data_IF_347482506915
#
_entry.id   IF_347482506915
#
_cell.length_a   1.000
_cell.length_b   1.000
_cell.length_c   1.000
_cell.angle_alpha   90.00
_cell.angle_beta   90.00
_cell.angle_gamma   90.00
#
_symmetry.space_group_name_H-M   'P 1'
#
loop_
_entity.id
_entity.type
_entity.pdbx_description
1 polymer ?
#
# COMPACT_ATOMS: atom_id res chain seq x y z
N UNK A 1 13.92 -11.26 41.87
CA UNK A 1 13.88 -11.89 40.18
C UNK A 1 13.66 -10.62 39.31
N UNK A 2 13.65 -8.91 40.07
CA UNK A 2 12.77 -8.53 39.25
C UNK A 2 13.24 -7.53 38.16
N UNK A 3 15.02 -7.58 38.49
CA UNK A 3 15.66 -7.48 37.25
C UNK A 3 15.55 -7.62 35.62
N UNK A 4 15.49 -9.13 35.71
CA UNK A 4 15.54 -9.68 34.33
C UNK A 4 14.12 -9.55 33.35
N UNK A 5 13.08 -9.71 34.10
CA UNK A 5 11.48 -9.70 33.26
C UNK A 5 11.83 -7.68 33.67
N UNK A 6 12.10 -6.91 34.21
CA UNK A 6 12.20 -5.51 33.47
C UNK A 6 13.48 -5.20 32.69
N UNK A 7 14.27 -6.08 32.26
CA UNK A 7 14.78 -5.86 31.00
C UNK A 7 14.60 -6.42 29.73
N UNK A 8 13.44 -7.82 29.91
CA UNK A 8 13.01 -8.20 28.64
C UNK A 8 11.36 -7.43 28.68
N UNK A 9 10.66 -6.33 29.23
CA UNK A 9 10.01 -5.78 28.99
C UNK A 9 10.52 -4.03 28.39
N UNK A 10 11.76 -3.68 28.89
CA UNK A 10 12.77 -2.53 28.40
C UNK A 10 12.97 -2.76 26.80
N UNK A 11 13.13 -4.37 26.54
CA UNK A 11 13.51 -4.53 25.23
C UNK A 11 12.15 -4.64 24.30
N UNK A 12 11.42 -5.00 24.99
CA UNK A 12 9.79 -5.18 24.40
C UNK A 12 9.78 -3.73 23.53
N UNK A 13 9.60 -2.48 24.64
CA UNK A 13 9.49 -1.36 24.61
C UNK A 13 10.33 -0.49 23.36
N UNK A 14 11.73 -1.12 23.81
CA UNK A 14 12.24 -0.80 22.39
C UNK A 14 12.19 -0.90 21.08
N UNK A 15 12.02 -2.32 21.03
CA UNK A 15 12.00 -2.57 19.49
C UNK A 15 10.84 -2.06 19.18
N UNK A 16 9.36 -1.83 19.93
CA UNK A 16 8.16 -1.58 19.84
C UNK A 16 8.34 0.04 19.14
N UNK A 17 9.22 0.40 19.75
CA UNK A 17 9.53 2.10 19.54
C UNK A 17 10.55 2.36 17.95
N UNK A 18 11.12 1.23 17.93
CA UNK A 18 12.19 1.36 16.88
C UNK A 18 11.06 0.92 15.38
N UNK A 19 10.60 -0.10 15.88
CA UNK A 19 9.59 -0.35 14.50
C UNK A 19 8.73 0.88 14.20
N UNK A 20 8.02 1.19 14.84
CA UNK A 20 6.95 1.97 15.20
C UNK A 20 7.72 3.65 13.89
N UNK A 21 8.86 3.43 14.25
CA UNK A 21 9.88 5.08 13.64
C UNK A 21 10.52 4.32 12.62
N UNK A 22 10.63 2.72 12.13
CA UNK A 22 10.75 2.93 11.29
C UNK A 22 10.03 2.77 10.04
N UNK A 23 8.50 2.27 10.53
CA UNK A 23 6.71 2.57 10.01
C UNK A 23 6.82 4.35 9.10
N UNK A 24 7.69 5.46 10.85
CA UNK A 24 6.81 6.11 9.85
C UNK A 24 7.74 7.16 8.75
N UNK A 25 9.27 6.17 9.12
CA UNK A 25 10.50 7.02 8.19
C UNK A 25 10.04 6.20 6.57
N UNK A 26 9.29 5.35 6.74
CA UNK A 26 9.62 4.49 5.31
C UNK A 26 8.66 5.11 3.95
N UNK A 27 8.65 6.55 3.90
CA UNK A 27 8.31 6.96 2.79
C UNK A 27 7.83 6.38 1.76
N UNK A 28 6.89 6.21 0.85
CA UNK A 28 6.96 5.52 -0.42
C UNK A 28 7.23 6.49 -1.52
N UNK A 29 8.53 6.12 -2.14
CA UNK A 29 9.14 6.83 -3.43
C UNK A 29 7.78 6.74 -4.69
N UNK A 30 8.00 7.49 -5.82
CA UNK A 30 6.89 7.69 -6.62
C UNK A 30 7.46 6.26 -7.41
N UNK A 31 8.54 5.57 -7.57
CA UNK A 31 8.97 4.61 -8.73
C UNK A 31 9.24 3.41 -7.68
N UNK A 32 8.51 3.20 -6.70
CA UNK A 32 8.12 2.34 -5.81
C UNK A 32 6.94 1.82 -6.14
N UNK A 33 6.45 0.33 -6.34
CA UNK A 33 5.04 0.27 -6.87
C UNK A 33 4.41 0.12 -5.31
N UNK A 34 3.09 0.80 -5.17
CA UNK A 34 2.31 0.78 -3.86
C UNK A 34 2.41 -0.88 -3.32
N UNK A 35 2.24 -1.85 -4.29
CA UNK A 35 2.00 -2.99 -3.64
C UNK A 35 3.29 -3.73 -2.22
N UNK A 36 4.87 -2.91 -3.44
CA UNK A 36 5.87 -3.48 -2.18
C UNK A 36 5.74 -2.62 -1.28
N UNK A 37 5.51 -1.51 -1.35
CA UNK A 37 5.51 -0.66 0.29
C UNK A 37 4.71 -0.90 0.78
N UNK A 38 3.35 -1.53 0.62
CA UNK A 38 2.48 -2.30 1.27
C UNK A 38 3.16 -3.69 1.93
N UNK A 39 3.76 -4.09 1.54
CA UNK A 39 3.93 -5.80 1.71
C UNK A 39 5.07 -5.24 2.56
N UNK A 40 5.71 -4.55 2.74
CA UNK A 40 6.80 -3.83 3.38
C UNK A 40 6.09 -3.61 5.11
N UNK A 41 5.16 -2.11 4.57
CA UNK A 41 4.12 -2.22 6.00
C UNK A 41 3.59 -3.27 6.58
N UNK A 42 3.13 -4.37 5.96
CA UNK A 42 2.50 -4.96 6.84
C UNK A 42 3.44 -6.33 7.29
N UNK A 43 4.37 -6.26 7.26
CA UNK A 43 5.89 -6.99 8.33
C UNK A 43 5.97 -6.19 8.67
N UNK A 44 6.60 -4.67 9.35
CA UNK A 44 6.40 -4.15 10.39
C UNK A 44 5.38 -4.27 10.99
N UNK A 45 3.71 -4.12 10.68
CA UNK A 45 2.76 -4.21 11.46
C UNK A 45 2.46 -5.80 12.36
N UNK A 46 3.31 -6.35 11.58
CA UNK A 46 3.79 -8.09 12.47
C UNK A 46 3.97 -7.61 13.76
N UNK A 47 5.56 -7.10 12.91
CA UNK A 47 6.61 -6.88 14.05
C UNK A 47 6.16 -6.08 15.44
N UNK A 48 5.75 -5.39 14.99
CA UNK A 48 5.40 -4.38 16.08
C UNK A 48 4.33 -4.79 17.25
N UNK A 49 3.52 -5.30 16.64
CA UNK A 49 2.05 -6.36 17.32
C UNK A 49 2.63 -7.56 18.50
N UNK A 50 3.73 -8.33 17.39
CA UNK A 50 4.41 -9.06 18.29
C UNK A 50 5.35 -8.13 19.27
N UNK A 51 6.07 -7.15 19.25
CA UNK A 51 6.37 -6.22 20.24
C UNK A 51 5.37 -5.89 20.85
N UNK A 52 4.13 -6.35 21.11
CA UNK A 52 3.21 -5.61 22.28
C UNK A 52 2.73 -4.06 21.35
N UNK A 53 2.38 -3.68 20.36
CA UNK A 53 1.94 -2.65 20.26
C UNK A 53 0.54 -2.94 19.76
N UNK A 54 -0.41 -2.04 20.48
CA UNK A 54 -2.11 -2.11 20.00
C UNK A 54 -1.69 -1.13 19.02
N UNK A 55 -2.08 -1.83 17.64
CA UNK A 55 -2.09 -1.46 16.38
C UNK A 55 -3.51 -1.59 16.09
N UNK A 56 -4.64 -0.99 16.37
CA UNK A 56 -5.81 -1.58 15.36
C UNK A 56 -5.83 -1.15 13.83
N UNK A 57 -6.70 -1.53 13.50
CA UNK A 57 -7.44 -1.58 12.17
C UNK A 57 -7.02 0.16 11.68
N UNK A 58 -7.80 0.80 12.54
CA UNK A 58 -7.94 2.54 12.00
C UNK A 58 -6.07 2.89 11.94
N UNK A 59 -5.50 2.80 12.99
CA UNK A 59 -3.85 3.20 12.96
C UNK A 59 -3.42 2.65 12.28
N UNK A 60 -3.54 1.18 11.74
CA UNK A 60 -2.99 0.29 10.50
C UNK A 60 -2.38 1.27 9.46
N UNK A 61 -3.82 1.50 8.76
CA UNK A 61 -4.46 2.26 7.91
C UNK A 61 -4.04 3.63 7.83
N UNK A 62 -4.56 4.57 8.89
CA UNK A 62 -3.74 5.84 8.96
C UNK A 62 -2.00 6.25 8.74
N UNK A 63 -1.30 4.95 9.07
CA UNK A 63 0.24 4.39 9.22
C UNK A 63 0.14 4.58 7.51
N UNK A 64 -0.56 3.84 6.80
CA UNK A 64 -0.26 3.11 5.78
C UNK A 64 -0.51 4.83 4.94
N UNK A 65 -1.65 5.54 5.06
CA UNK A 65 -2.20 6.87 4.59
C UNK A 65 -0.67 7.81 4.54
N UNK A 66 -0.07 7.77 6.05
CA UNK A 66 0.91 8.80 5.86
C UNK A 66 2.16 8.54 5.52
N UNK A 67 2.61 7.44 5.13
CA UNK A 67 3.76 6.74 4.46
C UNK A 67 3.98 6.69 2.85
N UNK A 68 2.26 6.65 2.05
CA UNK A 68 2.38 6.65 0.71
C UNK A 68 2.75 8.01 -0.03
N UNK A 69 3.04 7.91 -1.16
CA UNK A 69 3.49 8.97 -2.08
C UNK A 69 2.05 10.07 -2.02
N UNK A 70 2.64 11.10 -2.56
CA UNK A 70 1.81 12.15 -2.85
C UNK A 70 0.87 12.06 -4.09
N UNK A 71 0.85 11.01 -4.74
CA UNK A 71 0.53 10.40 -5.93
C UNK A 71 -1.40 10.35 -5.53
N UNK A 72 -1.30 9.87 -4.22
CA UNK A 72 -2.15 8.86 -3.77
C UNK A 72 -3.32 9.58 -3.07
N UNK A 73 -2.94 10.97 -3.25
CA UNK A 73 -3.65 12.00 -2.50
C UNK A 73 -4.98 11.90 -2.70
N UNK A 74 -5.82 11.31 -3.99
CA UNK A 74 -6.94 11.41 -4.84
C UNK A 74 -7.74 10.16 -3.87
N UNK A 75 -6.83 8.98 -3.83
CA UNK A 75 -7.57 7.46 -3.37
C UNK A 75 -7.43 7.87 -1.88
N UNK A 76 -6.79 8.63 -0.98
CA UNK A 76 -7.26 8.85 0.14
C UNK A 76 -8.61 9.78 0.31
N UNK A 77 -8.73 10.75 -0.35
CA UNK A 77 -9.90 11.59 -0.56
C UNK A 77 -10.59 10.68 -0.62
N UNK A 78 -10.89 10.20 -1.55
CA UNK A 78 -12.08 9.02 -1.91
C UNK A 78 -12.08 7.68 -1.25
N UNK A 79 -11.29 6.80 -0.36
CA UNK A 79 -11.31 6.20 0.20
C UNK A 79 -12.18 6.67 1.87
N UNK A 80 -11.72 8.04 2.47
CA UNK A 80 -12.37 9.11 3.71
C UNK A 80 -13.80 9.26 3.20
N UNK A 81 -14.29 9.45 2.32
CA UNK A 81 -15.41 9.56 1.46
C UNK A 81 -16.25 8.49 1.50
N UNK A 82 -15.62 7.09 1.10
CA UNK A 82 -16.63 5.69 0.72
C UNK A 82 -17.10 5.29 2.30
N UNK A 83 -16.14 5.56 3.46
CA UNK A 83 -16.76 4.94 4.61
C UNK A 83 -16.46 3.26 4.50
N UNK A 84 -15.67 3.10 4.64
CA UNK A 84 -15.20 1.63 3.87
C UNK A 84 -14.27 1.04 4.80
N UNK A 85 -14.78 0.56 5.70
CA UNK A 85 -13.39 -0.96 6.10
C UNK A 85 -12.93 -1.65 5.26
N UNK A 86 -11.89 -1.48 5.02
CA UNK A 86 -11.17 -2.41 3.85
C UNK A 86 -10.45 -3.43 4.48
N UNK A 87 -9.90 -3.78 5.39
CA UNK A 87 -8.78 -4.56 5.64
C UNK A 87 -7.22 -4.81 4.81
N UNK A 88 -6.19 -4.69 5.20
CA UNK A 88 -4.95 -4.15 4.55
C UNK A 88 -4.96 -5.08 3.13
N UNK A 89 -5.13 -6.48 2.74
CA UNK A 89 -5.04 -6.65 1.45
C UNK A 89 -6.12 -6.34 0.24
N UNK A 90 -7.53 -5.82 0.78
CA UNK A 90 -8.08 -5.14 -0.15
C UNK A 90 -7.92 -3.85 -0.54
N UNK A 91 -7.17 -3.48 1.02
CA UNK A 91 -6.58 -1.74 0.61
C UNK A 91 -5.78 -1.87 -0.39
N UNK A 92 -4.99 -2.51 -0.30
CA UNK A 92 -3.28 -3.06 -1.07
C UNK A 92 -3.96 -3.25 -2.72
N UNK A 93 -4.89 -3.96 -2.80
CA UNK A 93 -5.52 -4.15 -4.11
C UNK A 93 -6.20 -3.26 -4.99
N UNK A 94 -7.13 -2.39 -4.14
CA UNK A 94 -7.56 -1.20 -4.99
C UNK A 94 -6.55 -0.10 -4.95
N UNK A 95 -5.53 0.11 -4.22
CA UNK A 95 -4.56 0.90 -4.51
C UNK A 95 -3.37 0.72 -5.57
N UNK A 96 -3.68 -0.82 -6.17
CA UNK A 96 -2.54 -1.19 -7.09
C UNK A 96 -3.49 -1.35 -8.41
N UNK A 97 -4.66 -1.05 -8.30
CA UNK A 97 -5.49 -0.90 -9.53
C UNK A 97 -5.96 0.93 -9.53
N UNK A 98 -5.56 1.72 -8.15
CA UNK A 98 -5.54 3.04 -8.65
C UNK A 98 -4.60 3.40 -9.61
N UNK A 99 -2.96 2.86 -9.07
CA UNK A 99 -2.21 3.15 -9.52
C UNK A 99 -1.86 2.71 -10.87
N UNK A 100 -2.60 1.92 -11.08
CA UNK A 100 -2.74 1.45 -12.77
C UNK A 100 -3.50 2.73 -13.54
N UNK A 101 -4.54 3.07 -13.11
CA UNK A 101 -5.35 4.35 -13.87
C UNK A 101 -4.75 5.27 -13.71
N UNK A 102 -3.61 6.20 -12.51
CA UNK A 102 -2.93 7.27 -12.57
C UNK A 102 -1.73 7.08 -13.47
N UNK A 103 -1.25 5.63 -13.96
CA UNK A 103 0.08 5.75 -14.89
C UNK A 103 -0.53 5.30 -16.48
N UNK A 104 -2.36 5.80 -16.66
CA UNK A 104 -1.85 5.32 -17.96
C UNK A 104 -2.27 3.99 -18.68
N UNK A 105 -2.40 3.26 -17.60
CA UNK A 105 -2.19 1.84 -17.66
C UNK A 105 -0.74 0.95 -17.97
N UNK A 106 0.36 1.63 -17.57
CA UNK A 106 1.12 1.35 -17.60
C UNK A 106 1.89 0.57 -16.19
N UNK A 107 2.02 -0.56 -15.87
CA UNK A 107 3.03 -1.38 -15.02
C UNK A 107 4.05 -1.07 -14.87
N UNK A 108 4.35 -0.06 -13.66
CA UNK A 108 5.80 -0.14 -12.71
C UNK A 108 6.09 -1.40 -12.47
N UNK A 109 6.96 -1.92 -12.92
CA UNK A 109 7.33 -2.97 -12.27
C UNK A 109 8.62 -2.52 -11.62
N UNK A 110 9.04 -3.28 -10.04
CA UNK A 110 10.14 -3.07 -8.94
C UNK A 110 11.27 -3.24 -10.22
N UNK A 111 12.00 -2.58 -10.53
CA UNK A 111 13.50 -3.00 -11.18
C UNK A 111 14.23 -4.74 -10.42
N UNK A 112 13.50 -5.59 -10.86
CA UNK A 112 14.19 -6.89 -9.61
C UNK A 112 13.62 -7.80 -10.95
N UNK A 113 14.53 -8.21 -11.83
CA UNK A 113 14.51 -9.32 -12.92
C UNK A 113 13.34 -10.12 -13.14
N UNK A 114 12.46 -10.41 -14.31
CA UNK A 114 12.48 -11.17 -15.13
C UNK A 114 11.29 -11.07 -15.79
N UNK A 115 11.56 -10.42 -17.13
CA UNK A 115 10.52 -10.17 -18.28
C UNK A 115 9.30 -11.05 -18.62
N UNK A 116 8.16 -10.53 -18.12
CA UNK A 116 6.72 -11.37 -18.77
C UNK A 116 6.26 -10.35 -19.58
N UNK A 117 6.46 -10.59 -20.77
CA UNK A 117 6.04 -10.07 -22.11
C UNK A 117 3.92 -9.80 -21.75
N UNK A 118 3.71 -9.08 -21.15
CA UNK A 118 1.78 -8.81 -21.61
C UNK A 118 1.85 -8.12 -22.39
N UNK A 119 1.23 -8.61 -23.70
CA UNK A 119 0.84 -8.30 -24.84
C UNK A 119 -0.62 -7.99 -24.17
N UNK A 120 -1.02 -6.67 -23.61
CA UNK A 120 -2.90 -6.23 -23.62
C UNK A 120 -3.16 -6.11 -24.73
N UNK A 121 -3.79 -6.99 -25.86
CA UNK A 121 -4.76 -6.70 -26.74
C UNK A 121 -5.72 -6.02 -26.59
N UNK A 122 -5.31 -4.72 -27.07
CA UNK A 122 -6.47 -3.41 -27.25
C UNK A 122 -7.55 -3.94 -28.49
N UNK A 123 -8.65 -4.74 -27.68
CA UNK A 123 -10.04 -4.70 -28.27
C UNK A 123 -10.12 -3.17 -29.22
N UNK A 124 -9.58 -3.14 -30.57
CA UNK A 124 -9.94 -2.35 -31.70
C UNK A 124 -11.53 -1.79 -31.50
N UNK A 125 -12.48 -0.77 -30.91
CA UNK A 125 -13.36 -0.27 -31.10
C UNK A 125 -13.45 0.33 -32.36
N UNK A 126 -13.67 -0.06 -33.49
CA UNK A 126 -13.87 0.22 -34.82
C UNK A 126 -15.61 1.14 -34.79
N UNK A 127 -15.57 2.04 -34.88
CA UNK A 127 -16.94 3.08 -35.00
C UNK A 127 -17.49 2.97 -36.39
N UNK A 128 -18.45 1.91 -36.65
CA UNK A 128 -18.84 2.52 -37.78
C UNK A 128 -20.35 3.17 -38.15
N UNK A 129 -20.01 4.78 -38.30
CA UNK A 129 -21.04 5.44 -38.85
C UNK A 129 -21.88 4.92 -40.08
N UNK A 130 -23.32 4.78 -39.72
CA UNK A 130 -24.21 4.52 -40.74
C UNK A 130 -24.81 5.65 -41.24
N UNK A 131 -24.04 5.57 -42.51
CA UNK A 131 -25.09 6.44 -43.47
C UNK A 131 -26.30 5.75 -44.03
N UNK A 132 -27.15 6.19 -43.84
CA UNK A 132 -28.42 6.04 -44.37
C UNK A 132 -28.57 6.77 -45.39
N UNK A 133 -28.78 6.45 -46.98
CA UNK A 133 -29.33 7.35 -48.13
C UNK A 133 -30.61 5.87 -48.79
N UNK A 134 -31.55 6.97 -48.79
CA UNK A 134 -32.81 6.92 -49.74
C UNK A 134 -32.23 6.93 -51.32
#
# INVERSE_FOLDING_TARGET
MDNLENMFRGQEKLARQSTITSIMNSKQKTSTPVKNHMLMLMGFFAEAIENGAKLDYNTQIEMVFKTLSKDFVGFKAAYNLGNKELGLTELMRQMQAYELMINDGVLVQSKGGANLAVAASLGHFRNKKKKQKQ
#
